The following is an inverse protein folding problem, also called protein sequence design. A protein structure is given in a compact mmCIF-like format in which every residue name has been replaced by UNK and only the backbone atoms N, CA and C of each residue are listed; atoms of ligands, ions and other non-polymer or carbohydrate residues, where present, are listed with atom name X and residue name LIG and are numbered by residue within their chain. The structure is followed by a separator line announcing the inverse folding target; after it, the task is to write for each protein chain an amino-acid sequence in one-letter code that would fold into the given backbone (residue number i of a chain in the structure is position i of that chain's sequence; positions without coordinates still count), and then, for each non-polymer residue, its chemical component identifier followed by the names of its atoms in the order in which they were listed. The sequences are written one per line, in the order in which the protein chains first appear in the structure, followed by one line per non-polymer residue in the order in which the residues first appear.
data_IF_382872230516
#
_entry.id   IF_382872230516
#
_cell.length_a   1.000
_cell.length_b   1.000
_cell.length_c   1.000
_cell.angle_alpha   90.00
_cell.angle_beta   90.00
_cell.angle_gamma   90.00
#
_symmetry.space_group_name_H-M   'P 1'
#
loop_
_entity.id
_entity.type
_entity.pdbx_description
1 polymer ?
#
# COMPACT_ATOMS: atom_id res chain seq x y z
N UNK A 1 34.43 49.53 7.32
CA UNK A 1 34.46 47.99 8.26
C UNK A 1 33.46 46.99 8.00
N UNK A 2 31.73 48.29 7.92
CA UNK A 2 30.57 47.51 7.53
C UNK A 2 30.52 46.30 6.97
N UNK A 3 30.91 46.60 5.70
CA UNK A 3 30.61 45.64 4.60
C UNK A 3 31.56 44.56 4.79
N UNK A 4 32.60 44.18 5.30
CA UNK A 4 33.63 43.61 5.43
C UNK A 4 32.74 42.42 6.67
N UNK A 5 32.23 42.84 7.58
CA UNK A 5 31.65 41.88 8.42
C UNK A 5 30.42 41.17 8.05
N UNK A 6 29.57 41.74 7.24
CA UNK A 6 28.35 41.35 5.95
C UNK A 6 28.65 40.18 5.27
N UNK A 7 29.48 40.43 4.62
CA UNK A 7 30.11 39.58 3.71
C UNK A 7 30.48 38.40 4.09
N UNK A 8 31.27 38.59 5.50
CA UNK A 8 31.92 37.51 6.60
C UNK A 8 30.53 36.47 6.95
N UNK A 9 29.74 37.32 7.40
CA UNK A 9 28.16 36.71 7.97
C UNK A 9 27.14 35.79 6.97
N UNK A 10 27.31 36.36 5.49
CA UNK A 10 26.56 35.45 4.54
C UNK A 10 27.45 34.62 4.08
N UNK A 11 28.91 34.45 4.55
CA UNK A 11 29.50 33.11 3.47
C UNK A 11 29.30 31.76 5.05
N UNK A 12 29.83 32.50 5.98
CA UNK A 12 29.07 31.37 7.12
C UNK A 12 27.87 30.99 7.62
N UNK A 13 26.98 31.91 6.78
CA UNK A 13 25.58 31.15 6.88
C UNK A 13 25.76 30.52 5.29
N UNK A 14 26.12 30.68 4.21
CA UNK A 14 26.09 29.94 3.38
C UNK A 14 27.29 28.41 3.65
N UNK A 15 28.49 28.52 4.41
CA UNK A 15 29.01 27.20 4.45
C UNK A 15 28.09 26.36 5.52
N UNK A 16 27.24 26.85 6.68
CA UNK A 16 26.50 26.48 7.29
C UNK A 16 25.30 25.55 6.66
N UNK A 17 24.84 25.74 5.28
CA UNK A 17 23.36 25.74 4.91
C UNK A 17 23.73 23.98 4.15
N UNK A 18 24.61 23.31 4.03
CA UNK A 18 24.29 22.07 3.61
C UNK A 18 24.30 21.06 4.78
N UNK A 19 23.40 21.48 5.79
CA UNK A 19 23.13 20.72 6.69
C UNK A 19 21.56 20.44 6.51
N UNK A 20 20.38 21.26 5.83
CA UNK A 20 19.74 21.55 5.45
C UNK A 20 19.23 20.49 3.88
N UNK A 21 19.77 20.30 3.39
CA UNK A 21 19.45 19.41 2.34
C UNK A 21 20.12 17.60 2.50
N UNK A 22 18.78 17.26 3.45
CA UNK A 22 18.63 15.59 3.35
C UNK A 22 17.31 15.70 2.29
N UNK A 23 16.67 16.13 1.85
CA UNK A 23 15.99 15.93 0.70
C UNK A 23 15.51 14.74 -0.05
N UNK A 24 16.44 14.13 -0.05
CA UNK A 24 16.37 12.45 -1.14
C UNK A 24 17.51 11.61 0.06
N UNK A 25 17.13 11.13 0.90
CA UNK A 25 18.31 9.93 1.33
C UNK A 25 17.65 8.96 0.58
N UNK A 26 18.30 8.72 -0.31
CA UNK A 26 18.64 7.23 -1.32
C UNK A 26 18.86 5.84 -0.59
N UNK A 27 19.07 6.20 0.90
CA UNK A 27 20.14 5.36 1.73
C UNK A 27 18.85 4.70 2.91
N UNK A 28 17.96 5.19 2.55
CA UNK A 28 16.92 4.54 3.57
C UNK A 28 16.72 3.66 3.01
N UNK A 29 17.35 2.32 3.99
CA UNK A 29 17.03 0.71 3.67
C UNK A 29 15.64 1.00 4.26
N UNK A 30 14.14 0.46 3.95
CA UNK A 30 13.33 0.56 4.87
C UNK A 30 12.88 0.50 5.62
N UNK A 31 13.72 0.05 6.49
CA UNK A 31 13.81 -1.20 7.71
C UNK A 31 13.25 0.39 8.68
N UNK A 32 12.23 -0.30 9.53
CA UNK A 32 11.56 0.10 10.73
C UNK A 32 10.19 0.92 9.91
N UNK A 33 9.92 1.02 8.89
CA UNK A 33 8.56 1.31 8.49
C UNK A 33 7.28 0.66 8.68
N UNK A 34 6.02 2.07 9.33
CA UNK A 34 5.22 1.14 10.13
C UNK A 34 3.81 1.26 8.99
N UNK A 35 3.69 -0.25 8.55
CA UNK A 35 2.46 -0.94 7.97
C UNK A 35 1.20 -1.02 8.97
N UNK A 36 -0.19 -0.59 8.56
CA UNK A 36 -1.23 -0.99 9.14
C UNK A 36 -1.75 -2.33 8.13
N UNK A 37 -2.14 -3.37 8.86
CA UNK A 37 -2.77 -4.13 7.90
C UNK A 37 -4.05 -4.81 8.30
N UNK A 38 -5.29 -4.38 7.88
CA UNK A 38 -6.47 -4.32 8.25
C UNK A 38 -7.17 -5.58 7.23
N UNK A 39 -7.52 -6.44 7.96
CA UNK A 39 -7.99 -7.41 7.65
C UNK A 39 -9.83 -7.89 7.73
N UNK A 40 -10.56 -8.58 7.44
CA UNK A 40 -11.83 -9.20 7.36
C UNK A 40 -12.07 -10.46 8.11
N UNK A 41 -10.72 -11.55 8.40
CA UNK A 41 -10.70 -12.28 8.94
C UNK A 41 -9.31 -12.49 9.69
N UNK A 42 -9.28 -12.80 10.76
CA UNK A 42 -8.33 -13.36 11.66
C UNK A 42 -6.88 -14.32 11.05
N UNK A 43 -7.82 -15.44 10.51
CA UNK A 43 -7.11 -15.96 9.65
C UNK A 43 -6.26 -15.91 8.60
N UNK A 44 -6.43 -14.56 7.92
CA UNK A 44 -5.61 -14.16 6.69
C UNK A 44 -4.46 -14.11 7.11
N UNK A 45 -4.12 -13.92 8.29
CA UNK A 45 -2.63 -13.17 8.75
C UNK A 45 -2.00 -15.04 8.32
N UNK A 46 -2.58 -15.75 8.84
CA UNK A 46 -1.99 -17.23 9.11
C UNK A 46 -1.80 -17.72 7.42
N UNK A 47 -2.90 -17.76 6.64
CA UNK A 47 -2.97 -17.69 5.12
C UNK A 47 -2.39 -17.10 4.13
N UNK A 48 -2.24 -16.01 4.72
CA UNK A 48 -0.79 -15.49 3.59
C UNK A 48 0.55 -14.79 4.31
N UNK A 49 0.76 -16.05 5.07
CA UNK A 49 1.93 -15.61 6.44
C UNK A 49 2.85 -15.65 5.56
N UNK A 50 3.13 -16.37 4.75
CA UNK A 50 4.77 -15.98 3.52
C UNK A 50 4.49 -15.02 2.79
N UNK A 51 3.55 -13.59 2.45
CA UNK A 51 3.37 -12.43 1.99
C UNK A 51 4.34 -11.53 3.27
N UNK A 52 3.35 -11.59 4.60
CA UNK A 52 3.84 -10.88 5.50
C UNK A 52 5.15 -11.31 6.41
N UNK A 53 5.64 -12.72 6.49
CA UNK A 53 6.88 -12.48 6.47
C UNK A 53 7.96 -12.34 5.68
N UNK A 54 7.45 -12.30 4.43
CA UNK A 54 8.50 -11.46 4.00
C UNK A 54 8.90 -9.88 3.93
N UNK A 55 7.89 -9.68 4.25
CA UNK A 55 7.33 -8.30 4.66
C UNK A 55 8.25 -7.97 5.83
N UNK A 56 8.50 -8.76 7.05
CA UNK A 56 8.57 -8.55 8.43
C UNK A 56 10.24 -8.59 8.45
N UNK A 57 10.81 -9.50 7.64
CA UNK A 57 12.28 -9.91 7.49
C UNK A 57 12.89 -8.94 6.36
N UNK A 58 12.66 -8.07 5.87
CA UNK A 58 12.67 -6.79 5.52
C UNK A 58 12.81 -5.93 5.98
N UNK A 59 12.31 -5.65 7.87
CA UNK A 59 12.50 -5.30 8.73
C UNK A 59 11.25 -3.64 8.47
N UNK A 60 9.91 -4.32 7.62
CA UNK A 60 8.59 -3.76 7.86
C UNK A 60 8.31 -4.06 9.54
N UNK A 61 7.52 -2.71 10.04
CA UNK A 61 6.20 -3.55 11.38
C UNK A 61 5.20 -3.86 11.26
N UNK A 62 4.97 -4.63 11.16
CA UNK A 62 3.32 -4.85 10.52
C UNK A 62 2.28 -4.66 11.91
N UNK A 63 1.27 -4.10 11.51
CA UNK A 63 -0.06 -4.17 13.06
C UNK A 63 -0.91 -4.61 12.05
N UNK A 64 -1.98 -5.95 12.96
CA UNK A 64 -2.70 -5.98 12.49
C UNK A 64 -4.17 -5.81 13.37
N UNK A 65 -5.19 -5.60 12.70
CA UNK A 65 -6.18 -5.33 12.68
C UNK A 65 -7.51 -5.40 12.05
N UNK A 66 -8.77 -6.20 12.63
CA UNK A 66 -9.81 -6.57 12.23
C UNK A 66 -10.13 -5.60 11.39
N UNK A 67 -10.81 -5.31 9.90
CA UNK A 67 -11.81 -4.27 9.47
C UNK A 67 -12.75 -3.62 10.73
N UNK A 68 -13.56 -4.45 11.38
CA UNK A 68 -14.37 -3.69 12.30
C UNK A 68 -14.21 -3.55 13.77
N UNK A 69 -12.66 -3.20 14.00
CA UNK A 69 -12.06 -2.70 15.15
C UNK A 69 -12.16 -1.15 15.30
N UNK A 70 -12.74 -1.01 16.38
CA UNK A 70 -12.99 0.73 17.20
C UNK A 70 -11.80 1.50 17.25
N UNK A 71 -10.73 0.63 17.51
CA UNK A 71 -9.59 1.46 17.42
C UNK A 71 -8.62 2.02 16.42
N UNK A 72 -9.20 1.49 15.17
CA UNK A 72 -8.68 2.11 14.20
C UNK A 72 -8.66 3.71 13.84
N UNK A 73 -7.49 3.88 13.38
CA UNK A 73 -7.00 5.15 13.15
C UNK A 73 -5.76 5.26 11.96
N UNK A 74 -5.54 5.79 11.17
CA UNK A 74 -4.56 6.32 10.29
C UNK A 74 -4.07 7.26 10.72
N UNK A 75 -4.35 8.24 11.80
CA UNK A 75 -4.04 9.86 11.74
C UNK A 75 -4.63 9.91 13.33
N UNK A 76 -3.41 10.85 14.23
CA UNK A 76 -4.17 11.19 15.27
C UNK A 76 -3.31 12.49 15.58
N UNK A 77 -3.97 13.38 16.06
CA UNK A 77 -3.42 14.90 16.30
C UNK A 77 -2.97 15.30 15.12
N UNK A 78 -3.45 15.55 13.78
CA UNK A 78 -2.67 16.14 12.45
C UNK A 78 -1.39 14.65 12.21
N UNK A 79 -1.21 13.85 12.73
CA UNK A 79 -0.14 12.90 12.33
C UNK A 79 -0.15 11.75 12.06
N UNK A 80 -0.08 10.98 10.76
CA UNK A 80 0.10 9.84 10.85
C UNK A 80 0.47 8.81 11.35
N UNK A 81 0.28 7.72 11.88
CA UNK A 81 0.56 6.73 13.04
C UNK A 81 1.57 5.62 12.10
N UNK A 82 1.53 5.57 10.39
CA UNK A 82 1.98 4.27 9.89
C UNK A 82 2.35 4.88 8.37
N UNK A 83 3.19 4.62 7.68
CA UNK A 83 3.85 4.99 6.65
C UNK A 83 2.84 4.01 5.15
N UNK A 84 2.36 2.97 5.85
CA UNK A 84 1.59 2.02 4.12
C UNK A 84 0.52 1.84 5.09
N UNK A 85 -0.62 1.67 4.09
CA UNK A 85 -1.64 0.70 4.84
C UNK A 85 -2.08 -0.58 3.61
N UNK A 86 -2.38 -1.83 4.07
CA UNK A 86 -2.65 -2.85 3.49
C UNK A 86 -4.17 -3.35 3.86
N UNK A 87 -5.02 -3.39 2.54
CA UNK A 87 -6.07 -3.52 2.54
C UNK A 87 -6.83 -5.05 2.32
N UNK A 88 -6.57 -5.87 3.46
CA UNK A 88 -6.82 -7.24 2.49
C UNK A 88 -8.46 -7.66 3.58
N UNK A 89 -9.25 -6.65 3.13
CA UNK A 89 -10.94 -6.63 3.69
C UNK A 89 -12.17 -6.56 2.91
N UNK A 90 -11.95 -7.10 1.61
CA UNK A 90 -12.56 -6.37 0.86
C UNK A 90 -14.22 -6.80 0.51
N UNK A 91 -14.37 -7.52 1.46
CA UNK A 91 -16.25 -7.73 1.88
C UNK A 91 -16.41 -6.23 2.60
N UNK A 92 -15.76 -5.64 3.19
CA UNK A 92 -16.16 -4.66 4.60
C UNK A 92 -16.76 -3.43 4.17
N UNK A 93 -18.21 -3.66 4.22
CA UNK A 93 -19.07 -2.54 4.57
C UNK A 93 -18.86 -1.31 4.70
N UNK A 94 -17.53 -1.06 6.12
CA UNK A 94 -17.41 0.06 7.02
C UNK A 94 -16.31 -0.15 7.87
N UNK A 95 -15.84 0.43 7.38
CA UNK A 95 -14.38 0.28 8.88
C UNK A 95 -14.59 0.67 9.92
N UNK A 96 -14.36 0.19 11.29
CA UNK A 96 -13.80 0.18 12.50
C UNK A 96 -13.51 2.04 12.73
N UNK A 97 -13.52 2.81 13.80
CA UNK A 97 -12.98 3.77 14.24
C UNK A 97 -13.14 4.64 13.19
N UNK A 98 -11.79 5.39 13.06
CA UNK A 98 -12.06 6.92 12.18
C UNK A 98 -10.98 6.60 11.09
N UNK A 99 -10.93 5.04 10.24
CA UNK A 99 -10.93 4.70 8.81
C UNK A 99 -12.24 5.55 7.86
N UNK A 100 -12.17 5.75 7.60
CA UNK A 100 -13.19 5.65 6.21
C UNK A 100 -12.70 6.18 5.15
N UNK A 101 -13.33 6.10 3.53
CA UNK A 101 -13.37 6.59 2.06
C UNK A 101 -12.28 7.57 2.14
N UNK A 102 -12.86 8.97 3.01
CA UNK A 102 -12.21 10.25 2.96
C UNK A 102 -10.70 10.05 3.95
N UNK A 103 -10.77 9.22 4.88
CA UNK A 103 -9.24 9.40 5.34
C UNK A 103 -7.97 8.23 5.16
N UNK A 104 -9.06 7.28 3.87
CA UNK A 104 -8.17 6.42 3.10
C UNK A 104 -7.23 7.42 2.23
N UNK A 105 -7.95 8.05 1.44
CA UNK A 105 -7.57 9.06 0.35
C UNK A 105 -6.95 10.29 0.76
N UNK A 106 -7.56 10.74 1.94
CA UNK A 106 -6.34 12.09 2.35
C UNK A 106 -4.65 11.58 2.73
N UNK A 107 -4.66 9.60 3.32
CA UNK A 107 -3.15 8.89 3.81
C UNK A 107 -3.07 9.03 2.34
N UNK A 108 -3.26 8.61 0.97
CA UNK A 108 -2.69 9.03 -0.30
C UNK A 108 -2.44 10.16 -1.04
N UNK A 109 -3.10 11.23 -0.58
CA UNK A 109 -3.13 12.17 -1.11
C UNK A 109 -1.42 13.09 -0.42
N UNK A 110 -1.50 12.47 0.55
CA UNK A 110 0.32 12.67 2.06
C UNK A 110 1.08 12.17 1.58
N UNK A 111 1.17 11.21 0.45
CA UNK A 111 2.30 10.24 0.45
C UNK A 111 2.33 9.09 0.91
N UNK A 112 0.98 8.94 1.68
CA UNK A 112 1.09 6.93 2.31
C UNK A 112 0.80 6.12 1.12
N UNK A 113 1.89 5.06 1.67
CA UNK A 113 1.67 3.62 0.49
C UNK A 113 0.20 2.93 0.56
N UNK A 114 -0.74 2.62 -0.31
CA UNK A 114 -1.57 1.99 -0.28
C UNK A 114 -1.19 0.85 -1.09
N UNK A 115 -1.71 -0.50 -0.47
CA UNK A 115 -1.63 -1.60 -1.00
C UNK A 115 -3.57 -2.53 -0.91
N UNK A 116 -4.68 -2.40 -1.92
CA UNK A 116 -5.58 -2.94 -1.78
C UNK A 116 -5.77 -4.33 -2.55
N UNK A 117 -6.31 -5.25 -1.79
CA UNK A 117 -6.72 -6.28 -2.75
C UNK A 117 -8.34 -6.86 -2.52
N UNK A 118 -8.91 -6.90 -3.71
CA UNK A 118 -10.20 -7.09 -3.78
C UNK A 118 -10.32 -8.39 -4.22
N UNK A 119 -11.33 -8.99 -4.16
CA UNK A 119 -11.78 -10.72 -4.74
C UNK A 119 -13.55 -10.50 -5.02
N UNK A 120 -13.85 -11.50 -5.79
CA UNK A 120 -15.41 -11.34 -6.07
C UNK A 120 -16.82 -10.59 -5.16
N UNK A 121 -16.46 -10.56 -3.99
CA UNK A 121 -16.87 -10.28 -3.23
C UNK A 121 -16.43 -8.46 -2.17
N UNK A 122 -16.02 -8.00 -3.62
CA UNK A 122 -15.70 -6.81 -3.37
C UNK A 122 -17.11 -5.36 -2.33
N UNK A 123 -17.18 -4.89 -1.51
CA UNK A 123 -17.84 -3.87 -0.83
C UNK A 123 -17.85 -2.89 -1.79
N UNK A 124 -19.07 -2.20 -1.92
CA UNK A 124 -19.18 -0.67 -2.57
C UNK A 124 -17.88 0.27 -1.70
N UNK A 125 -17.62 0.30 -0.77
CA UNK A 125 -16.98 0.80 -0.02
C UNK A 125 -15.11 0.56 -0.86
N UNK A 126 -15.09 -0.38 -1.19
CA UNK A 126 -13.52 -1.04 -1.27
C UNK A 126 -13.81 -0.23 -3.22
N UNK A 127 -15.06 -0.57 -3.76
CA UNK A 127 -15.26 -0.05 -5.55
C UNK A 127 -14.60 1.31 -5.31
N UNK A 128 -15.61 1.77 -4.35
CA UNK A 128 -15.86 3.67 -4.40
C UNK A 128 -13.66 3.92 -4.01
N UNK A 129 -13.01 3.00 -2.98
CA UNK A 129 -11.60 3.86 -3.22
C UNK A 129 -10.71 3.33 -4.38
N UNK A 130 -11.17 2.53 -5.11
CA UNK A 130 -10.12 2.03 -6.20
C UNK A 130 -10.86 2.82 -7.48
N UNK A 131 -12.01 3.34 -7.67
CA UNK A 131 -12.70 4.13 -8.52
C UNK A 131 -12.05 6.00 -8.40
N UNK A 132 -11.96 6.14 -7.23
CA UNK A 132 -11.35 7.53 -6.90
C UNK A 132 -9.46 7.06 -7.09
N UNK A 133 -8.86 6.10 -6.81
CA UNK A 133 -7.34 6.16 -7.38
C UNK A 133 -7.68 5.63 -8.91
N UNK A 134 -8.54 6.18 -9.92
CA UNK A 134 -8.83 6.11 -11.13
C UNK A 134 -8.50 4.32 -11.79
N UNK A 135 -9.01 3.60 -10.79
CA UNK A 135 -9.48 2.15 -11.51
C UNK A 135 -10.83 1.80 -11.09
N UNK A 136 -11.80 1.06 -12.17
CA UNK A 136 -12.86 0.81 -11.88
C UNK A 136 -13.06 -1.05 -11.85
N UNK A 137 -13.72 -1.06 -11.08
CA UNK A 137 -14.15 -2.63 -11.21
C UNK A 137 -15.28 -2.91 -11.75
N UNK A 138 -15.99 -4.03 -12.58
CA UNK A 138 -16.62 -4.03 -13.33
C UNK A 138 -18.10 -3.84 -12.78
N UNK A 139 -18.83 -3.51 -13.61
CA UNK A 139 -20.56 -3.03 -12.74
C UNK A 139 -21.35 -3.86 -12.21
N UNK A 140 -21.46 -5.14 -12.68
CA UNK A 140 -21.76 -6.64 -11.73
C UNK A 140 -20.97 -7.02 -11.44
N UNK A 141 -21.57 -6.79 -10.08
CA UNK A 141 -20.89 -7.52 -8.69
C UNK A 141 -20.51 -8.75 -8.57
N UNK A 142 -21.01 -9.67 -9.47
CA UNK A 142 -21.03 -11.13 -9.79
C UNK A 142 -19.62 -11.23 -10.80
N UNK A 143 -19.12 -10.44 -11.82
CA UNK A 143 -18.68 -10.70 -12.69
C UNK A 143 -17.22 -11.43 -12.08
N UNK A 144 -17.03 -12.22 -12.76
CA UNK A 144 -15.43 -12.85 -12.74
C UNK A 144 -14.92 -13.01 -13.93
N UNK A 145 -13.49 -13.02 -14.05
CA UNK A 145 -12.29 -13.24 -15.18
C UNK A 145 -12.47 -14.30 -15.84
N UNK A 146 -12.76 -14.83 -16.74
CA UNK A 146 -13.13 -16.32 -17.22
C UNK A 146 -12.09 -16.15 -18.48
N UNK A 147 -10.83 -17.26 -18.87
CA UNK A 147 -10.12 -17.50 -20.06
C UNK A 147 -10.22 -18.91 -20.20
N UNK A 148 -11.17 -19.64 -21.31
CA UNK A 148 -10.89 -20.66 -21.69
C UNK A 148 -9.86 -21.14 -22.62
N UNK A 149 -8.49 -20.75 -22.95
CA UNK A 149 -7.65 -20.99 -23.26
C UNK A 149 -6.27 -20.78 -22.41
N UNK A 150 -6.06 -19.54 -21.57
CA UNK A 150 -5.04 -19.68 -20.33
C UNK A 150 -5.26 -20.05 -18.61
N UNK A 151 -6.02 -20.77 -18.86
CA UNK A 151 -6.70 -21.30 -17.41
C UNK A 151 -5.44 -22.53 -16.70
N UNK A 152 -5.78 -22.52 -15.30
CA UNK A 152 -4.75 -23.41 -14.69
C UNK A 152 -5.58 -24.39 -14.35
N UNK A 153 -5.33 -26.01 -15.13
CA UNK A 153 -5.83 -27.26 -14.82
C UNK A 153 -5.64 -27.18 -13.28
N UNK A 154 -6.57 -27.32 -12.75
CA UNK A 154 -6.66 -27.61 -11.26
C UNK A 154 -7.36 -28.90 -11.11
N UNK A 155 -7.04 -29.91 -10.63
CA UNK A 155 -7.29 -31.03 -10.26
C UNK A 155 -8.91 -31.46 -10.27
N UNK A 156 -10.00 -30.20 -9.74
CA UNK A 156 -11.03 -29.66 -9.84
C UNK A 156 -11.23 -29.24 -11.62
N UNK A 157 -12.39 -30.02 -12.29
CA UNK A 157 -12.89 -29.46 -13.26
C UNK A 157 -14.10 -28.04 -12.83
N UNK A 158 -13.70 -26.59 -13.60
CA UNK A 158 -13.94 -25.73 -12.73
C UNK A 158 -14.16 -24.33 -13.80
N UNK A 159 -15.14 -23.36 -13.33
CA UNK A 159 -15.43 -22.37 -14.03
C UNK A 159 -14.52 -21.27 -15.33
N UNK A 160 -13.06 -22.26 -15.07
CA UNK A 160 -12.05 -21.34 -15.64
C UNK A 160 -11.47 -20.17 -15.67
N UNK A 161 -11.78 -19.98 -14.00
CA UNK A 161 -11.57 -18.53 -13.04
C UNK A 161 -10.12 -18.69 -12.91
N UNK A 162 -9.40 -19.54 -12.64
CA UNK A 162 -7.99 -19.28 -12.07
C UNK A 162 -6.89 -19.36 -13.75
N UNK A 163 -6.61 -17.99 -13.41
CA UNK A 163 -5.81 -17.49 -14.81
C UNK A 163 -4.25 -17.73 -14.91
N UNK A 164 -3.81 -18.09 -15.64
CA UNK A 164 -2.45 -18.37 -15.87
C UNK A 164 -1.66 -17.03 -17.14
N UNK A 165 -1.38 -15.98 -16.68
CA UNK A 165 -1.05 -15.06 -17.17
C UNK A 165 0.36 -14.80 -17.22
N UNK A 166 1.02 -14.15 -18.54
CA UNK A 166 2.19 -14.16 -18.66
C UNK A 166 2.99 -12.68 -19.40
N UNK A 167 1.48 -11.87 -19.48
CA UNK A 167 1.95 -10.77 -20.21
C UNK A 167 1.92 -9.90 -19.28
N UNK A 168 3.13 -10.11 -18.59
CA UNK A 168 3.48 -8.81 -17.69
C UNK A 168 4.20 -7.61 -18.63
N UNK A 169 3.86 -6.20 -17.55
CA UNK A 169 4.80 -4.73 -17.86
C UNK A 169 5.94 -5.22 -17.91
N UNK A 170 7.14 -4.45 -18.82
CA UNK A 170 8.62 -4.80 -19.21
C UNK A 170 8.92 -3.83 -18.55
N UNK A 171 9.18 -4.03 -17.17
CA UNK A 171 9.37 -2.96 -16.03
C UNK A 171 10.42 -3.83 -15.39
N UNK A 172 11.66 -3.77 -15.03
CA UNK A 172 12.55 -4.27 -13.68
C UNK A 172 12.77 -3.73 -12.49
N UNK A 173 11.76 -2.36 -12.66
CA UNK A 173 11.06 -1.80 -11.51
C UNK A 173 10.70 -2.10 -10.47
N UNK A 174 9.64 -2.52 -11.30
CA UNK A 174 8.33 -3.03 -10.96
C UNK A 174 8.58 -4.71 -10.34
N UNK A 175 8.88 -4.92 -11.06
CA UNK A 175 9.04 -6.75 -11.26
C UNK A 175 10.32 -7.75 -10.95
N UNK A 176 10.97 -6.80 -10.73
CA UNK A 176 12.42 -6.99 -10.65
C UNK A 176 13.32 -7.87 -11.76
N UNK A 177 14.65 -7.56 -11.60
CA UNK A 177 15.46 -8.71 -13.23
C UNK A 177 15.11 -10.07 -13.47
N UNK A 178 14.47 -10.80 -12.46
CA UNK A 178 13.69 -12.15 -12.62
C UNK A 178 12.59 -12.30 -13.62
N UNK A 179 12.79 -12.64 -15.12
CA UNK A 179 11.77 -12.74 -15.33
C UNK A 179 11.55 -14.07 -15.71
N UNK A 180 10.84 -14.72 -15.14
CA UNK A 180 10.34 -15.96 -15.22
C UNK A 180 9.99 -16.65 -16.36
N UNK A 181 10.69 -17.58 -16.92
CA UNK A 181 10.75 -18.42 -18.21
C UNK A 181 9.85 -19.77 -18.02
#
# INVERSE_FOLDING_TARGET
MGNLRVILLITLVVLLSPRLTRSFSSDNNPTDRRILVVVDDASIKSSHSIFFNSLQSRGFVLEFKLANDTSISVQRYGKYLYDGLILFSPSVEKFGGSLDLAAILDFVDSGGDLILAADANASDLIRNVVAECGVDFDEDTSAVVIDHSSYAVSEIEGDHTLIASNNFIKSNVVLGSRKNE
#
